data_IF_455379243323
#
_entry.id   IF_455379243323
#
_cell.length_a   1.000
_cell.length_b   1.000
_cell.length_c   1.000
_cell.angle_alpha   90.00
_cell.angle_beta   90.00
_cell.angle_gamma   90.00
#
_symmetry.space_group_name_H-M   'P 1'
#
loop_
_entity.id
_entity.type
_entity.pdbx_description
1 polymer ?
#
# COMPACT_ATOMS: atom_id res chain seq x y z
N UNK A 1 9.10 -42.48 -21.99
CA UNK A 1 9.41 -40.50 -22.50
C UNK A 1 10.25 -40.52 -22.50
N UNK A 2 11.10 -39.69 -23.49
CA UNK A 2 12.25 -39.58 -24.38
C UNK A 2 13.05 -38.40 -23.59
N UNK A 3 14.66 -38.10 -23.16
CA UNK A 3 15.56 -37.25 -22.47
C UNK A 3 14.47 -36.29 -23.17
N UNK A 4 14.43 -35.14 -24.08
CA UNK A 4 14.66 -34.44 -24.90
C UNK A 4 12.87 -34.08 -24.49
N UNK A 5 11.28 -34.91 -24.59
CA UNK A 5 10.33 -34.57 -24.11
C UNK A 5 10.07 -34.18 -22.64
N UNK A 6 11.38 -34.69 -21.15
CA UNK A 6 11.60 -34.59 -20.35
C UNK A 6 12.02 -33.48 -20.27
N UNK A 7 13.03 -32.74 -20.57
CA UNK A 7 13.92 -31.68 -20.90
C UNK A 7 13.00 -30.55 -21.29
N UNK A 8 11.69 -30.57 -21.88
CA UNK A 8 10.98 -29.73 -22.69
C UNK A 8 9.80 -29.35 -21.63
N UNK A 9 9.62 -30.22 -21.22
CA UNK A 9 8.61 -30.63 -19.62
C UNK A 9 9.10 -29.47 -18.56
N UNK A 10 10.75 -29.77 -18.21
CA UNK A 10 11.12 -28.54 -17.20
C UNK A 10 11.75 -27.53 -17.75
N UNK A 11 11.97 -26.96 -18.86
CA UNK A 11 12.18 -25.83 -19.31
C UNK A 11 10.44 -25.00 -19.23
N UNK A 12 9.75 -25.78 -19.54
CA UNK A 12 7.65 -24.89 -19.77
C UNK A 12 7.73 -24.73 -18.48
N UNK A 13 7.81 -25.91 -17.15
CA UNK A 13 7.37 -25.55 -16.32
C UNK A 13 8.29 -24.51 -15.12
N UNK A 14 9.87 -24.03 -15.66
CA UNK A 14 10.37 -23.53 -15.13
C UNK A 14 9.87 -21.60 -15.68
N UNK A 15 9.64 -21.80 -17.11
CA UNK A 15 8.83 -20.49 -17.98
C UNK A 15 7.49 -20.05 -17.00
N UNK A 16 6.92 -21.03 -17.27
CA UNK A 16 5.23 -21.03 -15.91
C UNK A 16 5.88 -20.22 -14.19
N UNK A 17 6.62 -21.13 -14.03
CA UNK A 17 7.18 -20.88 -12.46
C UNK A 17 7.91 -19.35 -12.64
N UNK A 18 8.27 -18.58 -13.45
CA UNK A 18 9.16 -17.16 -13.55
C UNK A 18 8.21 -16.52 -14.18
N UNK A 19 6.85 -16.65 -14.51
CA UNK A 19 6.11 -16.23 -15.54
C UNK A 19 5.02 -15.90 -13.93
N UNK A 20 4.60 -16.46 -13.32
CA UNK A 20 3.53 -16.73 -12.50
C UNK A 20 3.95 -16.99 -11.11
N UNK A 21 5.32 -17.07 -10.61
CA UNK A 21 5.46 -17.09 -8.86
C UNK A 21 5.09 -15.76 -8.16
N UNK A 22 4.72 -15.02 -8.26
CA UNK A 22 4.08 -13.76 -7.71
C UNK A 22 2.70 -14.12 -7.32
N UNK A 23 2.23 -14.28 -8.48
CA UNK A 23 0.75 -14.52 -8.17
C UNK A 23 0.41 -15.72 -7.06
N UNK A 24 0.84 -17.05 -7.55
CA UNK A 24 1.03 -18.14 -6.70
C UNK A 24 1.11 -17.82 -4.92
N UNK A 25 2.76 -16.67 -4.57
CA UNK A 25 3.15 -16.75 -3.36
C UNK A 25 2.57 -16.02 -2.87
N UNK A 26 2.31 -14.75 -3.46
CA UNK A 26 1.27 -13.35 -2.99
C UNK A 26 -0.56 -14.10 -2.57
N UNK A 27 -1.22 -14.63 -3.26
CA UNK A 27 -1.73 -15.76 -2.81
C UNK A 27 -1.60 -17.08 -1.29
N UNK A 28 -0.54 -17.51 -1.19
CA UNK A 28 -0.22 -17.86 -0.02
C UNK A 28 0.42 -17.03 1.11
N UNK A 29 1.27 -16.44 0.72
CA UNK A 29 1.87 -15.24 1.90
C UNK A 29 0.64 -14.71 2.54
N UNK A 30 -0.67 -14.16 1.94
CA UNK A 30 -1.33 -13.22 1.77
C UNK A 30 -2.13 -13.88 3.06
N UNK A 31 -2.05 -15.18 3.11
CA UNK A 31 -2.36 -16.36 4.16
C UNK A 31 -1.56 -16.70 5.37
N UNK A 32 -0.55 -16.79 5.23
CA UNK A 32 0.08 -17.06 6.21
C UNK A 32 1.03 -16.15 6.70
N UNK A 33 1.59 -14.84 6.18
CA UNK A 33 2.60 -14.00 7.05
C UNK A 33 1.90 -12.76 6.37
N UNK A 34 0.09 -12.37 7.38
CA UNK A 34 -0.37 -10.81 7.27
C UNK A 34 0.81 -10.34 8.60
N UNK A 35 0.83 -8.90 8.63
CA UNK A 35 1.88 -8.34 9.78
C UNK A 35 1.29 -8.46 11.34
N UNK A 36 2.46 -8.78 12.00
CA UNK A 36 1.73 -9.28 13.20
C UNK A 36 1.18 -7.75 14.09
N UNK A 37 -0.62 -8.44 14.25
CA UNK A 37 -1.29 -7.16 15.15
C UNK A 37 -0.63 -7.22 16.63
N UNK A 38 0.06 -6.30 17.50
CA UNK A 38 -0.04 -6.25 18.46
C UNK A 38 -1.56 -6.09 19.14
N UNK A 39 -1.50 -7.07 20.18
CA UNK A 39 -2.73 -6.91 20.96
C UNK A 39 -3.13 -5.67 21.81
N UNK A 40 -1.93 -4.99 22.23
CA UNK A 40 -1.94 -3.60 22.53
C UNK A 40 -2.65 -2.82 21.72
N UNK A 41 -2.55 -3.09 20.50
CA UNK A 41 -3.67 -2.07 19.51
C UNK A 41 -4.52 -2.11 19.19
N UNK A 42 -5.25 -3.25 19.58
CA UNK A 42 -6.84 -3.67 20.05
C UNK A 42 -7.17 -2.26 20.43
N UNK A 43 -8.22 -1.40 19.76
CA UNK A 43 -8.70 -0.44 20.18
C UNK A 43 -9.94 -0.92 20.72
N UNK A 44 -10.30 -0.57 21.75
CA UNK A 44 -12.13 -0.93 22.23
C UNK A 44 -12.76 0.06 21.94
N UNK A 45 -12.86 1.46 22.49
CA UNK A 45 -13.26 2.65 21.20
C UNK A 45 -12.54 3.43 20.30
N UNK A 46 -13.45 3.47 19.33
CA UNK A 46 -12.90 3.89 18.24
C UNK A 46 -12.77 5.67 18.01
N UNK A 47 -13.45 5.82 18.53
CA UNK A 47 -13.19 7.51 18.81
C UNK A 47 -13.08 8.10 20.16
N UNK A 48 -11.98 7.17 21.01
CA UNK A 48 -11.31 7.74 22.23
C UNK A 48 -9.97 8.59 21.45
N UNK A 49 -9.37 9.47 22.08
CA UNK A 49 -8.03 9.88 21.86
C UNK A 49 -7.08 9.29 22.66
N UNK A 50 -6.25 8.59 21.71
CA UNK A 50 -4.96 7.86 22.17
C UNK A 50 -3.83 8.03 22.02
N UNK A 51 -3.06 8.34 23.10
CA UNK A 51 -1.53 8.55 22.79
C UNK A 51 -0.97 7.35 22.77
N UNK A 52 -0.08 7.44 21.88
CA UNK A 52 0.62 6.06 21.17
C UNK A 52 2.14 6.79 21.14
N UNK A 53 2.97 5.76 21.13
CA UNK A 53 4.06 5.47 21.22
C UNK A 53 4.78 6.99 19.52
N UNK A 54 5.79 7.18 19.75
CA UNK A 54 6.60 8.04 19.06
C UNK A 54 6.07 7.50 17.26
N UNK A 55 6.45 6.20 17.01
CA UNK A 55 6.42 5.31 15.71
C UNK A 55 5.50 5.63 14.74
N UNK A 56 5.74 5.81 13.34
CA UNK A 56 4.66 5.71 12.89
C UNK A 56 4.07 4.40 12.47
N UNK A 57 2.47 4.62 12.34
CA UNK A 57 2.21 3.16 12.28
C UNK A 57 0.83 2.82 11.30
N UNK A 58 0.44 2.36 10.27
CA UNK A 58 -0.39 1.77 10.11
C UNK A 58 -0.89 0.43 10.31
N UNK A 59 -2.23 0.45 11.10
CA UNK A 59 -2.85 -0.89 11.47
C UNK A 59 -4.25 -1.03 11.09
N UNK A 60 -4.31 -2.07 10.44
CA UNK A 60 -6.16 -2.80 9.52
C UNK A 60 -6.22 -4.36 10.47
N UNK A 61 -6.78 -4.46 11.48
CA UNK A 61 -6.94 -5.12 12.41
C UNK A 61 -7.91 -6.51 11.43
N UNK A 62 -8.72 -5.59 10.30
CA UNK A 62 -9.44 -6.95 9.79
C UNK A 62 -8.43 -7.77 8.56
N UNK A 63 -7.59 -7.53 8.19
CA UNK A 63 -6.60 -8.20 7.83
C UNK A 63 -5.16 -8.22 8.05
N UNK A 64 -5.11 -7.89 9.48
CA UNK A 64 -3.67 -8.32 10.13
C UNK A 64 -2.69 -7.45 9.93
N UNK A 65 -3.04 -6.32 9.62
CA UNK A 65 -1.68 -5.06 9.18
C UNK A 65 -1.43 -4.60 10.09
N UNK A 66 -0.39 -4.54 10.52
CA UNK A 66 0.53 -3.69 11.33
C UNK A 66 1.99 -3.05 11.05
N UNK A 67 1.97 -2.51 10.42
CA UNK A 67 3.26 -2.11 9.60
C UNK A 67 4.09 -0.52 10.09
N UNK A 68 5.25 -0.15 10.04
CA UNK A 68 5.53 1.12 10.03
C UNK A 68 5.62 1.99 8.76
N UNK A 69 5.13 3.21 8.89
CA UNK A 69 4.52 4.23 7.42
C UNK A 69 5.58 5.21 7.87
N UNK A 70 6.43 5.08 6.41
CA UNK A 70 7.71 6.19 5.75
C UNK A 70 7.06 7.56 5.68
N UNK A 71 7.08 9.05 6.11
CA UNK A 71 6.11 9.81 5.90
C UNK A 71 7.51 10.79 5.14
N UNK A 72 7.27 11.50 4.38
CA UNK A 72 8.06 12.73 3.65
C UNK A 72 9.30 12.08 2.71
N UNK A 73 9.17 11.12 2.12
CA UNK A 73 10.29 10.78 0.99
C UNK A 73 9.41 11.53 0.22
N UNK A 74 10.48 10.83 -1.40
CA UNK A 74 10.32 11.25 -2.29
C UNK A 74 9.19 10.65 -3.00
N UNK A 75 8.41 10.59 -4.54
CA UNK A 75 7.48 10.73 -4.44
C UNK A 75 7.76 9.86 -5.52
N UNK A 76 9.06 9.97 -6.19
CA UNK A 76 9.96 9.25 -7.52
C UNK A 76 9.78 7.87 -7.08
N UNK A 77 9.73 6.97 -8.01
CA UNK A 77 10.10 5.35 -7.97
C UNK A 77 10.85 4.82 -6.99
N UNK A 78 11.77 5.24 -7.08
CA UNK A 78 13.10 4.43 -6.32
C UNK A 78 13.23 5.30 -4.60
N UNK A 79 12.76 6.59 -4.49
CA UNK A 79 12.49 6.64 -3.33
C UNK A 79 11.21 5.64 -2.76
N UNK A 80 10.32 6.00 -3.12
CA UNK A 80 8.98 4.67 -3.16
C UNK A 80 9.33 3.23 -2.53
N UNK A 81 10.03 2.32 -3.35
CA UNK A 81 10.28 1.10 -3.58
C UNK A 81 11.22 1.17 -2.53
N UNK A 82 12.47 1.84 -2.47
CA UNK A 82 13.38 2.18 -1.14
C UNK A 82 12.29 1.98 0.42
N UNK A 83 11.46 2.77 0.73
CA UNK A 83 10.72 2.92 1.81
C UNK A 83 9.94 1.33 2.07
N UNK A 84 9.11 1.09 0.72
CA UNK A 84 8.46 0.13 0.98
C UNK A 84 9.00 -1.37 0.83
N UNK A 85 10.00 -1.79 1.03
CA UNK A 85 11.07 -2.49 1.90
C UNK A 85 10.87 -2.58 3.25
N UNK A 86 10.48 -1.93 4.02
CA UNK A 86 10.84 -1.48 5.25
C UNK A 86 9.42 -1.13 6.18
N UNK A 87 8.56 -0.93 5.59
CA UNK A 87 6.77 -0.95 5.35
C UNK A 87 6.23 -0.52 4.24
N UNK A 88 5.45 0.74 4.63
CA UNK A 88 4.60 1.07 3.74
C UNK A 88 4.93 2.79 3.54
N UNK A 89 4.60 2.98 2.59
CA UNK A 89 5.50 4.52 2.18
C UNK A 89 4.27 5.79 1.81
N UNK A 90 3.93 6.59 2.50
CA UNK A 90 3.19 7.84 2.11
C UNK A 90 3.99 8.41 0.56
N UNK A 91 2.96 8.50 -0.19
CA UNK A 91 2.93 8.74 -2.10
C UNK A 91 2.42 10.09 -2.04
N UNK A 92 2.93 11.15 -1.43
CA UNK A 92 2.75 12.74 -1.59
C UNK A 92 2.94 13.12 -2.97
N UNK A 93 1.80 13.75 -3.15
CA UNK A 93 1.62 14.74 -4.76
C UNK A 93 1.02 15.85 -4.54
N UNK A 94 0.93 17.14 -5.08
CA UNK A 94 0.55 18.41 -5.40
C UNK A 94 -1.15 17.97 -4.76
N UNK A 95 -1.89 18.49 -3.56
CA UNK A 95 -3.09 18.54 -3.22
C UNK A 95 -3.98 16.64 -3.31
N UNK A 96 -2.57 15.93 -2.31
CA UNK A 96 -3.01 14.82 -2.18
C UNK A 96 -1.75 14.41 -1.04
N UNK A 97 -1.15 15.45 -0.24
CA UNK A 97 -0.16 15.53 1.01
C UNK A 97 -0.19 15.57 1.96
N UNK A 98 -1.58 15.67 2.23
CA UNK A 98 -1.53 15.46 3.75
C UNK A 98 -0.92 14.50 4.57
N UNK A 99 -0.85 15.05 5.83
CA UNK A 99 -0.48 13.52 7.20
C UNK A 99 -1.88 13.26 7.66
N UNK A 100 -1.75 12.46 8.96
CA UNK A 100 -2.75 12.27 9.80
C UNK A 100 -3.28 13.30 10.57
N UNK A 101 -4.58 13.44 10.38
CA UNK A 101 -4.95 14.80 11.33
C UNK A 101 -5.12 16.05 10.73
N UNK A 102 -4.77 15.88 9.51
CA UNK A 102 -4.59 17.19 8.73
C UNK A 102 -5.95 17.10 6.75
N UNK A 103 -6.26 18.12 7.12
CA UNK A 103 -7.52 18.17 6.16
C UNK A 103 -6.68 18.17 4.96
N UNK A 104 -7.64 17.10 3.80
CA UNK A 104 -6.74 16.23 2.80
C UNK A 104 -6.40 15.51 2.64
N UNK A 105 -5.74 14.55 1.59
CA UNK A 105 -5.57 13.13 1.09
C UNK A 105 -4.68 12.65 1.47
N UNK A 106 -4.23 12.07 2.80
CA UNK A 106 -3.26 11.11 3.00
C UNK A 106 -3.19 10.02 2.26
N UNK A 107 -2.33 10.13 1.15
CA UNK A 107 -1.96 8.42 0.43
C UNK A 107 -1.03 7.68 0.83
N UNK A 108 -1.23 6.76 1.66
CA UNK A 108 -0.01 5.39 1.52
C UNK A 108 -0.15 4.00 0.59
N UNK A 109 1.21 4.23 -0.17
CA UNK A 109 1.26 3.20 -0.62
C UNK A 109 1.88 1.61 -0.19
N UNK A 110 2.11 0.49 -0.87
CA UNK A 110 2.13 -0.49 0.02
C UNK A 110 1.86 -1.76 -0.96
N UNK A 111 2.69 -2.78 -1.54
CA UNK A 111 2.78 -4.12 -2.19
C UNK A 111 2.04 -4.57 -1.94
N UNK A 112 1.46 -5.32 -2.79
CA UNK A 112 0.05 -6.38 -2.72
C UNK A 112 1.05 -7.34 -3.67
N UNK A 113 2.59 -7.39 -4.00
CA UNK A 113 2.88 -8.92 -4.16
C UNK A 113 4.61 -8.32 -5.06
N UNK A 114 5.65 -8.59 -4.00
CA UNK A 114 6.69 -8.76 -5.02
C UNK A 114 7.80 -9.73 -5.43
N UNK A 115 8.59 -9.81 -5.64
CA UNK A 115 9.72 -10.99 -6.16
C UNK A 115 10.08 -11.46 -4.94
N UNK A 116 10.12 -12.95 -4.93
CA UNK A 116 10.64 -13.73 -4.05
C UNK A 116 12.08 -12.95 -3.88
N UNK A 117 13.18 -12.26 -5.19
CA UNK A 117 14.00 -12.48 -4.74
C UNK A 117 14.78 -10.90 -4.59
N UNK A 118 13.25 -10.00 -4.56
CA UNK A 118 13.65 -7.93 -3.97
C UNK A 118 13.83 -8.53 -2.55
N UNK A 119 14.55 -7.48 -1.78
CA UNK A 119 14.61 -7.13 -0.70
C UNK A 119 13.28 -6.91 -0.13
N UNK A 120 13.06 -6.72 1.18
CA UNK A 120 11.95 -5.98 2.48
C UNK A 120 11.45 -7.71 2.79
N UNK A 121 10.81 -7.24 3.75
CA UNK A 121 9.89 -8.20 4.68
C UNK A 121 8.42 -7.74 4.31
N UNK A 122 7.44 -6.71 3.67
CA UNK A 122 6.59 -6.03 3.80
C UNK A 122 6.17 -6.35 2.28
N UNK A 123 6.68 -7.32 1.22
CA UNK A 123 6.23 -7.61 -0.20
C UNK A 123 4.61 -7.92 -0.47
N UNK A 124 4.49 -8.24 0.57
CA UNK A 124 2.34 -9.02 0.40
C UNK A 124 2.02 -8.05 1.85
N UNK A 125 2.09 -7.01 1.73
CA UNK A 125 1.42 -5.92 3.18
C UNK A 125 0.28 -5.63 2.77
N UNK A 126 -0.18 -5.60 1.64
CA UNK A 126 -1.69 -4.96 0.88
C UNK A 126 -2.13 -5.72 -0.03
N UNK A 127 -1.90 -7.43 0.29
CA UNK A 127 -2.50 -8.79 -0.91
C UNK A 127 -3.80 -8.69 -0.27
N UNK A 128 -3.97 -8.62 1.17
CA UNK A 128 -5.57 -8.76 1.23
C UNK A 128 -6.64 -7.21 1.20
N UNK A 129 -5.95 -6.10 0.87
CA UNK A 129 -6.31 -5.06 0.93
C UNK A 129 -7.71 -4.48 0.13
N UNK A 130 -8.12 -5.56 -1.13
CA UNK A 130 -9.67 -5.75 -1.56
C UNK A 130 -10.69 -6.37 -0.75
N UNK A 131 -10.02 -7.25 0.28
CA UNK A 131 -11.48 -7.49 1.47
C UNK A 131 -11.78 -6.64 2.32
N UNK A 132 -10.83 -5.19 2.46
CA UNK A 132 -11.86 -4.48 2.94
C UNK A 132 -13.21 -4.11 2.22
N UNK A 133 -13.97 -3.52 3.33
CA UNK A 133 -15.26 -2.93 2.38
C UNK A 133 -15.62 -1.72 3.41
N UNK A 134 -16.46 -1.12 3.15
CA UNK A 134 -17.08 0.25 3.29
C UNK A 134 -17.71 -0.05 4.68
N UNK A 135 -17.27 1.01 5.25
CA UNK A 135 -17.34 0.81 7.47
C UNK A 135 -16.43 0.06 7.90
N UNK A 136 -15.58 -0.84 7.69
CA UNK A 136 -14.11 -0.95 7.47
C UNK A 136 -13.28 -0.10 8.74
N UNK A 137 -12.50 -0.10 10.19
CA UNK A 137 -11.70 0.43 11.00
C UNK A 137 -10.32 0.47 9.96
N UNK A 138 -9.56 1.32 9.97
CA UNK A 138 -8.63 1.44 10.40
C UNK A 138 -8.10 2.59 10.84
N UNK A 139 -6.62 2.59 11.21
CA UNK A 139 -5.85 3.12 12.31
C UNK A 139 -4.30 3.56 11.81
N UNK A 140 -4.29 4.82 12.01
CA UNK A 140 -2.64 5.23 12.21
C UNK A 140 -2.39 6.26 12.89
N UNK A 141 -0.85 5.44 13.56
CA UNK A 141 -0.09 6.39 14.52
C UNK A 141 0.67 7.32 13.98
N UNK A 142 0.34 8.39 14.38
CA UNK A 142 1.31 9.44 13.65
C UNK A 142 1.50 11.01 15.10
N UNK A 143 2.88 11.27 15.05
CA UNK A 143 3.22 11.85 15.94
C UNK A 143 2.68 11.96 17.36
N UNK A 144 2.73 10.88 17.90
CA UNK A 144 2.15 10.17 18.80
C UNK A 144 0.79 10.51 19.16
N UNK A 145 0.16 10.46 18.67
CA UNK A 145 -1.61 10.53 18.32
C UNK A 145 -2.03 9.37 17.64
N UNK A 146 -3.31 8.61 17.76
CA UNK A 146 -3.73 7.74 17.21
C UNK A 146 -5.14 8.12 16.19
N UNK A 147 -4.88 7.76 14.74
CA UNK A 147 -6.11 9.18 14.36
C UNK A 147 -7.10 7.45 13.72
N UNK A 148 -8.06 7.37 13.92
CA UNK A 148 -8.97 6.56 13.45
C UNK A 148 -9.84 6.81 12.15
N UNK A 149 -9.75 5.84 11.21
CA UNK A 149 -10.68 6.06 9.79
C UNK A 149 -11.41 5.01 9.43
N UNK A 150 -12.15 5.53 9.02
CA UNK A 150 -13.97 4.57 8.46
C UNK A 150 -13.41 4.52 6.53
N UNK A 151 -13.55 3.16 6.58
CA UNK A 151 -13.44 2.90 5.21
C UNK A 151 -14.78 3.56 4.27
N UNK A 152 -14.99 4.53 3.40
CA UNK A 152 -15.82 5.08 2.49
C UNK A 152 -16.04 4.78 0.87
N UNK A 153 -15.16 4.64 0.50
CA UNK A 153 -15.11 4.20 -0.86
C UNK A 153 -13.93 2.70 -1.44
N UNK A 154 -14.11 2.27 -2.34
CA UNK A 154 -13.22 1.41 -2.56
C UNK A 154 -13.53 1.97 -4.54
N UNK A 155 -12.16 1.33 -5.44
CA UNK A 155 -11.91 1.34 -6.79
C UNK A 155 -11.04 1.35 -7.23
N UNK A 156 -11.15 0.41 -8.74
CA UNK A 156 -9.45 0.28 -9.28
C UNK A 156 -9.65 1.30 -10.51
N UNK A 157 -8.39 2.01 -10.39
CA UNK A 157 -8.03 3.00 -11.07
C UNK A 157 -6.92 2.39 -12.35
N UNK A 158 -6.05 3.01 -13.27
CA UNK A 158 -5.01 2.67 -14.05
C UNK A 158 -4.23 3.63 -13.41
N UNK A 159 -2.78 3.27 -13.60
CA UNK A 159 -1.49 3.64 -13.03
C UNK A 159 -1.30 5.46 -13.62
N UNK A 160 -2.03 5.76 -14.77
CA UNK A 160 -1.60 7.39 -14.96
C UNK A 160 -3.18 7.75 -14.52
N UNK A 161 -3.88 7.70 -13.89
CA UNK A 161 -5.17 8.07 -13.32
C UNK A 161 -4.30 8.34 -12.10
N UNK A 162 -3.66 9.74 -11.47
CA UNK A 162 -3.13 10.22 -10.78
C UNK A 162 -4.05 11.09 -10.18
N UNK A 163 -4.46 11.82 -10.77
CA UNK A 163 -5.92 12.44 -10.64
C UNK A 163 -7.01 12.37 -9.63
N UNK A 164 -6.98 10.57 -9.73
CA UNK A 164 -7.73 10.31 -8.89
C UNK A 164 -7.91 10.44 -7.23
N UNK A 165 -6.55 10.45 -6.98
CA UNK A 165 -5.84 10.92 -5.51
C UNK A 165 -6.00 12.35 -5.06
N UNK A 166 -6.20 13.36 -5.85
CA UNK A 166 -6.30 14.74 -5.32
C UNK A 166 -8.12 15.36 -5.71
N UNK A 167 -8.60 15.29 -4.90
CA UNK A 167 -10.29 15.74 -4.90
C UNK A 167 -10.59 16.63 -3.74
N UNK A 168 -11.20 17.78 -4.12
CA UNK A 168 -11.83 18.72 -3.04
C UNK A 168 -11.75 18.26 -1.75
N UNK A 169 -10.98 18.14 -0.17
CA UNK A 169 -12.50 17.78 0.69
C UNK A 169 -11.90 18.41 2.08
N UNK A 170 -13.08 18.95 2.94
CA UNK A 170 -13.17 20.05 4.26
C UNK A 170 -12.36 18.75 5.18
N UNK A 171 -12.51 17.51 4.82
CA UNK A 171 -12.19 17.13 6.19
C UNK A 171 -10.77 15.88 5.92
N UNK A 172 -9.86 15.31 6.87
CA UNK A 172 -9.02 13.90 6.72
C UNK A 172 -9.41 13.25 6.14
N UNK A 173 -8.71 12.41 5.03
CA UNK A 173 -9.13 11.69 4.30
C UNK A 173 -7.67 10.41 4.10
N UNK A 174 -7.65 9.24 4.05
CA UNK A 174 -6.78 8.56 4.00
C UNK A 174 -7.04 7.26 2.47
N UNK A 175 -6.33 7.54 1.63
CA UNK A 175 -6.20 6.42 0.85
C UNK A 175 -5.03 5.65 0.69
N UNK A 176 -5.57 4.42 1.19
CA UNK A 176 -4.79 2.96 1.32
C UNK A 176 -4.35 3.09 -0.57
N UNK A 177 -2.92 2.67 -1.25
CA UNK A 177 -2.65 2.59 -2.57
C UNK A 177 -1.97 0.97 -2.42
N UNK A 178 -2.58 -0.13 -3.46
CA UNK A 178 -1.53 -0.62 -4.16
C UNK A 178 -2.15 -1.44 -5.19
N UNK A 179 -1.21 -2.28 -5.82
CA UNK A 179 -1.28 -2.94 -7.49
C UNK A 179 -2.21 -3.72 -7.17
N UNK A 180 -3.17 -4.16 -8.44
CA UNK A 180 -4.25 -5.07 -8.47
C UNK A 180 -4.51 -5.60 -9.70
N UNK A 181 -4.51 -6.86 -10.50
CA UNK A 181 -4.31 -7.86 -9.55
C UNK A 181 -3.47 -8.37 -8.64
N UNK A 182 -3.60 -8.92 -7.57
CA UNK A 182 -2.57 -9.53 -6.83
C UNK A 182 -1.21 -10.36 -7.40
N UNK A 183 -0.44 -9.81 -7.86
CA UNK A 183 0.83 -10.76 -8.53
C UNK A 183 1.17 -9.92 -9.93
N UNK A 184 0.21 -8.66 -9.97
CA UNK A 184 0.55 -7.51 -10.99
C UNK A 184 0.59 -6.37 -11.00
N UNK A 185 1.08 -5.41 -12.18
CA UNK A 185 1.08 -3.88 -11.67
C UNK A 185 -0.05 -3.48 -12.86
N UNK A 186 -1.06 -3.99 -13.13
CA UNK A 186 -1.85 -3.48 -14.42
C UNK A 186 -2.87 -2.63 -14.23
N UNK A 187 -3.09 -2.68 -12.50
CA UNK A 187 -4.09 -1.14 -12.17
C UNK A 187 -3.78 -1.09 -10.82
N UNK A 188 -4.34 -0.12 -10.56
CA UNK A 188 -4.31 0.30 -8.98
C UNK A 188 -5.18 -0.33 -7.92
N UNK A 189 -5.58 -0.77 -6.78
CA UNK A 189 -6.61 -0.95 -5.47
C UNK A 189 -6.65 1.10 -5.21
N UNK A 190 -7.41 1.54 -5.12
CA UNK A 190 -7.77 2.52 -4.20
C UNK A 190 -8.54 2.69 -2.73
N UNK A 191 -8.45 2.49 -1.60
CA UNK A 191 -8.88 1.89 -0.31
C UNK A 191 -8.91 3.30 0.25
N UNK A 192 -10.69 4.13 0.11
CA UNK A 192 -10.55 5.52 0.94
C UNK A 192 -11.51 4.94 1.97
N UNK A 193 -10.42 6.17 2.98
CA UNK A 193 -11.68 6.05 4.22
C UNK A 193 -11.78 7.40 5.03
N UNK A 194 -12.56 8.04 6.08
CA UNK A 194 -12.51 9.27 6.51
C UNK A 194 -12.15 9.59 7.96
N UNK A 195 -11.86 10.31 8.26
CA UNK A 195 -11.23 10.19 10.03
C UNK A 195 -12.34 10.39 10.70
N UNK A 196 -12.96 9.63 11.38
CA UNK A 196 -13.88 9.41 12.92
C UNK A 196 -12.92 10.05 14.02
N UNK A 197 -11.96 10.01 14.42
CA UNK A 197 -11.24 10.28 15.48
C UNK A 197 -9.39 10.11 15.60
N UNK A 198 -9.01 11.55 16.10
CA UNK A 198 -9.59 12.88 16.82
C UNK A 198 -11.12 13.72 15.68
N UNK A 199 -11.61 14.35 16.49
CA UNK A 199 -12.79 15.17 15.67
C UNK A 199 -12.14 15.49 14.44
N UNK A 200 -12.44 15.49 13.64
CA UNK A 200 -12.46 16.13 12.29
C UNK A 200 -12.62 17.45 12.08
N UNK A 201 -13.50 17.91 12.75
CA UNK A 201 -13.68 19.47 12.79
C UNK A 201 -12.50 20.33 12.94
N UNK A 202 -11.46 19.44 14.04
CA UNK A 202 -10.66 20.16 14.80
C UNK A 202 -9.36 20.14 13.90
N UNK A 203 -9.20 19.38 12.61
CA UNK A 203 -8.26 19.47 11.85
C UNK A 203 -7.85 20.61 11.25
N UNK A 204 -6.09 20.42 11.50
CA UNK A 204 -5.34 21.83 10.69
C UNK A 204 -5.53 21.58 8.92
N UNK A 205 -5.39 22.48 8.44
CA UNK A 205 -4.98 22.67 6.81
C UNK A 205 -3.60 21.82 6.49
N UNK A 206 -3.94 21.34 5.97
CA UNK A 206 -2.37 20.71 5.04
C UNK A 206 -1.48 22.08 4.91
N UNK A 207 -0.34 21.72 5.15
CA UNK A 207 1.27 22.71 4.06
C UNK A 207 0.70 22.67 3.04
N UNK A 208 1.45 23.46 2.10
CA UNK A 208 1.58 23.88 0.78
C UNK A 208 2.62 22.49 0.81
N UNK A 209 2.40 22.09 -0.31
CA UNK A 209 3.28 20.77 -0.73
C UNK A 209 4.60 21.25 -1.56
N UNK A 210 5.85 20.66 -1.68
CA UNK A 210 6.47 21.19 -2.40
C UNK A 210 6.98 19.92 -3.21
N UNK A 211 6.21 19.01 -3.16
CA UNK A 211 6.40 17.16 -3.71
C UNK A 211 6.11 17.91 -5.29
N UNK A 212 6.77 17.00 -6.42
CA UNK A 212 6.95 17.12 -7.81
C UNK A 212 5.63 16.41 -7.95
N UNK A 213 5.14 17.15 -9.00
CA UNK A 213 3.89 16.60 -10.01
C UNK A 213 4.55 15.14 -10.39
N UNK A 214 3.83 14.05 -10.42
CA UNK A 214 4.42 12.63 -10.92
C UNK A 214 3.34 12.46 -11.76
N UNK A 215 3.16 11.63 -12.90
CA UNK A 215 2.58 10.80 -14.09
C UNK A 215 1.86 9.61 -14.03
N UNK A 216 2.20 9.39 -12.62
CA UNK A 216 2.62 7.69 -12.61
C UNK A 216 2.20 7.41 -11.56
N UNK A 217 1.16 6.63 -10.82
CA UNK A 217 1.49 6.00 -9.52
C UNK A 217 1.93 4.94 -9.47
N UNK A 218 3.41 4.88 -8.22
CA UNK A 218 4.24 3.73 -8.45
C UNK A 218 3.54 2.31 -8.62
N UNK A 219 4.20 1.28 -8.86
CA UNK A 219 4.13 -0.06 -8.82
C UNK A 219 4.90 -0.94 -8.19
N UNK A 220 4.75 -2.27 -8.39
CA UNK A 220 5.50 -3.56 -8.01
C UNK A 220 7.21 -2.99 -8.71
N UNK A 221 8.03 -3.42 -8.12
CA UNK A 221 9.51 -3.83 -8.92
C UNK A 221 8.68 -4.69 -10.30
N UNK A 222 9.89 -4.92 -11.38
CA UNK A 222 9.50 -5.23 -12.63
C UNK A 222 9.56 -7.13 -12.27
N UNK A 223 9.19 -7.91 -13.03
CA UNK A 223 9.20 -9.50 -12.51
C UNK A 223 10.62 -9.70 -13.05
N UNK A 224 11.05 -10.84 -12.35
CA UNK A 224 12.28 -11.90 -12.47
C UNK A 224 12.40 -12.19 -14.21
N UNK A 225 11.03 -12.27 -14.90
CA UNK A 225 11.27 -12.18 -16.40
C UNK A 225 11.19 -10.95 -17.13
N UNK A 226 10.79 -9.93 -16.75
CA UNK A 226 10.94 -8.91 -17.51
C UNK A 226 12.34 -8.15 -16.58
N UNK A 227 13.10 -8.93 -15.86
CA UNK A 227 14.37 -8.21 -15.47
C UNK A 227 15.60 -9.27 -16.47
N UNK A 228 14.77 -10.44 -16.94
CA UNK A 228 15.75 -11.52 -17.86
C UNK A 228 15.39 -10.76 -19.13
N UNK A 229 14.54 -10.67 -19.32
CA UNK A 229 14.16 -11.15 -21.11
C UNK A 229 13.14 -9.66 -21.47
N UNK A 230 12.99 -8.70 -20.12
CA UNK A 230 12.25 -7.48 -20.84
C UNK A 230 13.48 -6.69 -21.30
N UNK A 231 13.17 -6.07 -22.31
CA UNK A 231 13.52 -4.72 -22.77
C UNK A 231 13.13 -3.52 -22.09
N UNK A 232 14.54 -2.79 -21.24
CA UNK A 232 14.36 -1.72 -20.75
C UNK A 232 13.71 -0.34 -21.92
N UNK A 233 12.18 -0.49 -21.47
CA UNK A 233 11.70 0.60 -21.85
C UNK A 233 11.40 1.49 -20.84
N UNK A 234 11.91 2.49 -21.04
CA UNK A 234 11.70 3.71 -20.13
C UNK A 234 10.34 4.18 -20.42
#
# INVERSE_FOLDING_TARGET
>A
MNAIAILIVIVVLIFVFLQYNRLIISNVMAYVSPGNIDPQNIVVNPNAEVTVGPEPKLIIPKINVDVPVAYDIGNDYNSQMAAMNNGVAQFAIPGADSHPGQIGNTVIAGHSSNDLLDGGDYKFIFAQLDKLNVGDTIYTNYNSKRYTYTVTKKEVVKPNEVNKLVYPTTKPILTLLTCTPVGTSLNRLLVTAEQVSPDPSKSSAAPISDQSTTKSIPGNSPTLFERLFGSNGN
#
